data_IF_884457654500
#
_entry.id   IF_884457654500
#
_cell.length_a   1.000
_cell.length_b   1.000
_cell.length_c   1.000
_cell.angle_alpha   90.00
_cell.angle_beta   90.00
_cell.angle_gamma   90.00
#
_symmetry.space_group_name_H-M   'P 1'
#
loop_
_entity.id
_entity.type
_entity.pdbx_description
1 polymer ?
#
# COMPACT_ATOMS: atom_id res chain seq x y z
N UNK A 1 15.98 6.45 13.16
CA UNK A 1 15.93 5.41 11.77
C UNK A 1 16.25 6.75 10.92
N UNK A 2 17.68 6.06 10.44
CA UNK A 2 18.05 6.70 9.41
C UNK A 2 17.56 6.87 7.86
N UNK A 3 16.90 7.46 7.14
CA UNK A 3 16.66 7.22 6.17
C UNK A 3 17.97 7.88 4.96
N UNK A 4 17.63 6.67 3.81
CA UNK A 4 18.84 7.11 2.81
C UNK A 4 18.14 7.61 1.42
N UNK A 5 18.68 8.31 0.33
CA UNK A 5 18.45 8.96 -0.87
C UNK A 5 19.33 7.45 -1.68
N UNK A 6 19.02 7.17 -2.43
CA UNK A 6 19.61 6.42 -3.87
C UNK A 6 19.47 6.58 -4.70
N UNK A 7 20.52 7.53 -5.67
CA UNK A 7 20.78 7.95 -6.39
C UNK A 7 20.98 6.84 -7.80
N UNK A 8 19.91 6.99 -8.78
CA UNK A 8 20.07 6.29 -9.82
C UNK A 8 19.90 7.08 -11.19
N UNK A 9 20.77 6.63 -12.33
CA UNK A 9 21.10 7.05 -13.27
C UNK A 9 21.09 5.71 -14.38
N UNK A 10 19.71 5.70 -15.27
CA UNK A 10 19.33 5.13 -16.44
C UNK A 10 20.60 4.60 -17.42
N UNK A 11 21.40 5.17 -17.66
CA UNK A 11 22.32 5.60 -18.46
C UNK A 11 23.54 5.04 -18.24
N UNK A 12 23.79 5.10 -16.78
CA UNK A 12 25.17 4.54 -16.52
C UNK A 12 25.34 3.65 -15.37
N UNK A 13 24.40 3.30 -14.90
CA UNK A 13 24.32 2.63 -13.24
C UNK A 13 23.13 1.51 -12.97
N UNK A 14 23.15 0.45 -12.58
CA UNK A 14 21.65 -0.57 -12.02
C UNK A 14 21.07 -0.67 -13.22
N UNK A 15 21.48 -1.61 -14.42
CA UNK A 15 20.54 -1.38 -15.36
C UNK A 15 19.64 -2.80 -14.91
N UNK A 16 18.63 -2.60 -14.79
CA UNK A 16 17.32 -2.78 -14.42
C UNK A 16 16.15 -2.44 -15.26
N UNK A 17 15.37 -3.19 -15.59
CA UNK A 17 14.09 -2.68 -16.81
C UNK A 17 13.74 -2.78 -15.91
N UNK A 18 13.43 -0.74 -15.66
CA UNK A 18 12.69 0.32 -14.35
C UNK A 18 10.94 -0.20 -14.53
N UNK A 19 10.45 -0.51 -16.27
CA UNK A 19 9.34 -0.46 -15.74
C UNK A 19 8.70 -1.72 -15.52
N UNK A 20 9.76 -2.88 -16.23
CA UNK A 20 9.07 -3.98 -15.53
C UNK A 20 9.08 -3.97 -13.74
N UNK A 21 10.16 -3.20 -13.01
CA UNK A 21 10.08 -3.52 -12.18
C UNK A 21 8.56 -2.82 -11.57
N UNK A 22 8.55 -1.60 -12.06
CA UNK A 22 7.17 -0.98 -11.54
C UNK A 22 6.24 -1.73 -11.62
N UNK A 23 6.24 -2.31 -12.74
CA UNK A 23 4.71 -3.70 -13.03
C UNK A 23 5.06 -4.52 -11.79
N UNK A 24 6.55 -4.84 -11.88
CA UNK A 24 6.15 -6.12 -10.60
C UNK A 24 5.70 -5.56 -9.05
N UNK A 25 6.06 -4.16 -8.80
CA UNK A 25 5.90 -3.63 -7.75
C UNK A 25 4.37 -3.32 -7.03
N UNK A 26 3.55 -3.08 -8.69
CA UNK A 26 2.68 -3.20 -8.58
C UNK A 26 1.63 -4.53 -8.13
N UNK A 27 2.54 -5.69 -8.94
CA UNK A 27 1.83 -7.01 -8.56
C UNK A 27 2.00 -7.76 -7.46
N UNK A 28 3.19 -7.53 -6.93
CA UNK A 28 3.67 -8.30 -5.76
C UNK A 28 3.93 -7.65 -4.53
N UNK A 29 3.63 -6.38 -4.55
CA UNK A 29 3.77 -5.51 -3.63
C UNK A 29 5.57 -5.08 -3.22
N UNK A 30 6.42 -5.73 -3.74
CA UNK A 30 7.85 -5.09 -3.76
C UNK A 30 8.84 -5.99 -4.90
N UNK A 31 10.15 -5.45 -4.66
CA UNK A 31 10.48 -5.60 -6.04
C UNK A 31 12.71 -5.66 -5.50
N UNK A 32 13.10 -6.72 -5.17
CA UNK A 32 14.31 -6.78 -5.03
C UNK A 32 15.38 -6.44 -5.88
N UNK A 33 16.25 -5.53 -5.46
CA UNK A 33 17.34 -4.94 -6.15
C UNK A 33 18.58 -5.29 -5.06
N UNK A 34 19.60 -5.57 -5.87
CA UNK A 34 21.03 -5.57 -5.10
C UNK A 34 21.09 -4.06 -5.65
N UNK A 35 22.01 -3.14 -4.21
CA UNK A 35 21.99 -1.94 -4.63
C UNK A 35 23.35 -1.56 -4.27
N UNK A 36 24.18 -0.44 -5.13
CA UNK A 36 25.70 -0.33 -4.73
C UNK A 36 25.56 0.71 -3.59
N UNK A 37 26.65 0.40 -2.61
CA UNK A 37 26.60 1.60 -1.49
C UNK A 37 27.94 1.86 -1.53
N UNK A 38 28.42 3.12 -1.54
CA UNK A 38 29.57 3.36 -2.03
C UNK A 38 30.64 3.06 -0.67
N UNK A 39 30.74 3.57 0.54
CA UNK A 39 31.24 3.60 1.97
C UNK A 39 30.22 3.52 2.62
N UNK A 40 30.26 1.89 3.36
CA UNK A 40 28.97 1.13 3.96
C UNK A 40 29.14 2.98 5.50
N UNK A 41 27.92 3.57 5.39
CA UNK A 41 27.72 4.68 6.21
C UNK A 41 26.40 4.19 7.10
N UNK A 42 25.67 3.38 8.39
CA UNK A 42 25.22 3.34 9.12
C UNK A 42 23.92 3.12 8.21
N UNK A 43 23.67 1.81 7.08
CA UNK A 43 22.40 1.48 6.59
C UNK A 43 23.06 0.03 6.58
N UNK A 44 21.51 -0.87 7.48
CA UNK A 44 21.04 -1.88 7.93
C UNK A 44 19.77 -2.12 7.63
N UNK A 45 19.10 -3.87 8.08
CA UNK A 45 18.09 -4.03 7.59
C UNK A 45 16.53 -2.99 8.56
N UNK A 46 15.69 -2.49 7.90
CA UNK A 46 14.93 -1.54 8.04
C UNK A 46 15.03 0.19 8.09
N UNK A 47 16.49 -0.01 7.43
CA UNK A 47 16.89 1.69 6.62
C UNK A 47 15.53 1.62 5.72
N UNK A 48 15.11 2.89 6.14
CA UNK A 48 14.48 3.53 4.84
C UNK A 48 14.99 4.24 3.36
N UNK A 49 15.01 4.09 2.62
CA UNK A 49 15.30 4.83 1.09
C UNK A 49 14.22 4.81 0.16
N UNK A 50 15.43 6.26 -0.33
CA UNK A 50 14.20 7.04 -1.08
C UNK A 50 15.00 6.87 -2.65
N UNK A 51 14.10 6.34 -3.99
CA UNK A 51 15.29 6.55 -5.16
C UNK A 51 14.54 7.79 -5.70
N UNK A 52 15.96 8.08 -6.39
CA UNK A 52 16.08 9.28 -7.17
C UNK A 52 16.39 8.77 -8.32
N UNK A 53 15.68 8.95 -9.50
CA UNK A 53 16.23 9.08 -10.57
C UNK A 53 17.36 10.44 -11.25
N UNK A 54 18.08 10.37 -12.37
CA UNK A 54 18.63 11.05 -12.72
C UNK A 54 18.92 10.93 -13.81
N UNK A 55 18.28 12.65 -14.39
CA UNK A 55 18.30 12.73 -15.87
C UNK A 55 18.92 13.76 -16.87
N UNK A 56 19.35 13.74 -17.74
CA UNK A 56 19.91 14.78 -18.19
C UNK A 56 19.76 16.14 -18.20
N UNK A 57 17.60 16.43 -17.80
CA UNK A 57 17.51 17.67 -17.72
C UNK A 57 17.01 17.68 -16.31
N UNK A 58 15.98 18.83 -15.92
CA UNK A 58 15.68 19.11 -14.81
C UNK A 58 14.31 18.00 -14.48
N UNK A 59 13.76 18.23 -16.06
CA UNK A 59 12.34 17.11 -16.19
C UNK A 59 12.60 15.67 -16.01
N UNK A 60 13.79 14.99 -16.57
CA UNK A 60 14.11 13.88 -16.20
C UNK A 60 14.74 13.22 -14.86
N UNK A 61 15.06 14.22 -13.83
CA UNK A 61 14.89 14.05 -12.55
C UNK A 61 14.27 14.25 -11.47
N UNK A 62 14.49 13.71 -10.47
CA UNK A 62 13.31 13.62 -9.49
C UNK A 62 13.25 12.18 -8.82
N UNK A 63 12.26 12.14 -6.96
CA UNK A 63 12.26 11.50 -6.78
C UNK A 63 10.95 10.48 -7.28
N UNK A 64 11.49 9.22 -7.78
CA UNK A 64 10.94 7.97 -7.80
C UNK A 64 10.31 6.90 -7.52
N UNK A 65 10.74 6.28 -5.94
CA UNK A 65 10.53 5.28 -5.28
C UNK A 65 10.80 5.76 -4.19
N UNK A 66 9.90 4.53 -3.31
CA UNK A 66 10.36 4.39 -1.78
C UNK A 66 10.87 2.62 -1.95
N UNK A 67 11.75 2.42 -0.60
CA UNK A 67 12.16 1.52 -0.25
C UNK A 67 12.60 0.90 1.18
N UNK A 68 13.07 -0.29 1.52
CA UNK A 68 13.54 -0.78 2.43
C UNK A 68 14.50 -1.58 2.59
N UNK A 69 15.70 -1.11 3.39
CA UNK A 69 17.07 -1.97 3.60
C UNK A 69 16.87 -3.77 4.02
N UNK A 70 17.02 -4.96 3.06
CA UNK A 70 16.62 -6.38 3.58
C UNK A 70 17.72 -6.82 4.66
N UNK A 71 19.28 -6.28 3.81
CA UNK A 71 20.16 -6.85 4.05
C UNK A 71 21.03 -6.41 4.90
N UNK A 72 22.35 -6.54 5.88
CA UNK A 72 23.42 -5.76 6.55
C UNK A 72 24.12 -5.44 5.06
N UNK A 73 24.94 -4.29 4.93
CA UNK A 73 26.31 -4.31 3.58
C UNK A 73 27.38 -5.67 3.75
N UNK A 74 27.08 -5.97 2.69
CA UNK A 74 27.71 -7.52 1.61
C UNK A 74 29.10 -6.88 1.00
N UNK A 75 30.02 -7.67 0.50
CA UNK A 75 31.07 -7.11 -0.77
C UNK A 75 30.71 -8.12 -1.56
N UNK A 76 30.33 -7.59 -2.52
CA UNK A 76 29.96 -8.14 -3.88
C UNK A 76 31.18 -8.30 -4.31
N UNK A 77 32.14 -9.63 -4.47
CA UNK A 77 33.35 -9.83 -5.67
C UNK A 77 32.77 -10.08 -6.96
N UNK A 78 33.22 -9.26 -8.25
CA UNK A 78 32.70 -9.85 -9.22
C UNK A 78 33.85 -10.47 -9.69
N UNK A 79 33.79 -11.90 -10.62
CA UNK A 79 34.79 -12.96 -10.98
C UNK A 79 35.32 -12.22 -11.59
N UNK A 80 36.84 -12.66 -11.30
CA UNK A 80 37.81 -11.73 -12.24
C UNK A 80 39.05 -10.77 -11.65
N UNK A 81 38.43 -10.00 -10.46
CA UNK A 81 39.38 -8.87 -10.10
C UNK A 81 38.89 -8.38 -8.86
N UNK A 82 40.24 -8.13 -8.61
CA UNK A 82 40.42 -7.47 -7.13
C UNK A 82 41.16 -6.12 -6.92
N UNK A 83 40.31 -4.64 -6.58
CA UNK A 83 40.96 -3.69 -5.91
C UNK A 83 40.41 -2.89 -4.91
N UNK A 84 38.85 -2.96 -5.44
CA UNK A 84 37.84 -1.95 -4.79
C UNK A 84 36.12 -2.75 -4.68
N UNK A 85 36.07 -3.65 -3.21
CA UNK A 85 34.60 -4.52 -3.15
C UNK A 85 33.72 -3.33 -2.77
N UNK A 86 32.85 -3.32 -3.98
CA UNK A 86 31.93 -1.80 -3.68
C UNK A 86 31.25 -2.35 -3.05
N UNK A 87 30.79 -2.25 -1.63
CA UNK A 87 29.73 -2.66 -0.85
C UNK A 87 28.22 -2.95 -1.07
N UNK A 88 27.16 -3.61 -1.36
CA UNK A 88 26.25 -3.25 -1.46
C UNK A 88 25.29 -3.93 -0.40
N UNK A 89 23.94 -3.36 -0.40
CA UNK A 89 22.52 -3.99 0.23
C UNK A 89 21.35 -4.70 -0.63
N UNK A 90 20.80 -5.47 -0.32
CA UNK A 90 19.61 -5.76 -0.91
C UNK A 90 18.61 -5.09 -0.66
N UNK A 91 17.59 -3.91 -1.41
CA UNK A 91 16.63 -3.05 -1.13
C UNK A 91 15.77 -3.46 -1.64
N UNK A 92 14.47 -3.74 -1.03
CA UNK A 92 13.36 -4.32 -1.33
C UNK A 92 12.80 -3.16 -1.80
N UNK A 93 12.29 -2.55 -2.82
CA UNK A 93 11.37 -1.10 -3.58
C UNK A 93 10.04 -1.68 -3.48
N UNK A 94 9.35 -1.38 -2.51
CA UNK A 94 7.55 -1.01 -2.00
C UNK A 94 6.36 -0.17 -2.82
N UNK A 95 7.01 0.98 -3.49
CA UNK A 95 6.29 2.15 -4.32
C UNK A 95 7.23 2.62 -5.18
N UNK A 96 6.68 2.55 -6.11
CA UNK A 96 7.66 3.17 -7.98
C UNK A 96 6.28 4.02 -8.45
N UNK A 97 7.43 5.20 -8.95
CA UNK A 97 6.38 5.94 -10.00
C UNK A 97 7.49 5.19 -11.13
N UNK A 98 5.97 5.42 -12.18
CA UNK A 98 6.61 5.55 -13.70
C UNK A 98 7.69 7.18 -14.34
N UNK A 99 8.16 6.31 -14.85
CA UNK A 99 9.29 7.20 -15.57
C UNK A 99 8.37 8.29 -15.96
N UNK A 100 9.37 9.92 -15.87
CA UNK A 100 7.94 11.19 -16.19
C UNK A 100 7.15 11.36 -15.04
N UNK A 101 6.50 10.42 -14.46
CA UNK A 101 5.74 10.67 -13.12
C UNK A 101 6.94 11.00 -11.77
N UNK A 102 8.65 11.35 -11.93
CA UNK A 102 9.18 11.58 -10.94
C UNK A 102 8.78 13.12 -10.00
N UNK A 103 8.88 13.23 -8.85
CA UNK A 103 8.11 14.12 -8.08
C UNK A 103 9.23 15.02 -8.35
N UNK A 104 9.36 16.19 -8.97
CA UNK A 104 10.34 17.05 -9.23
C UNK A 104 11.41 18.02 -8.32
N UNK A 105 12.38 18.33 -8.71
CA UNK A 105 13.50 18.74 -7.83
C UNK A 105 12.69 20.06 -7.27
N UNK A 106 12.35 20.86 -7.29
CA UNK A 106 11.46 22.19 -7.44
C UNK A 106 10.74 21.99 -5.96
N UNK A 107 9.99 20.75 -6.01
CA UNK A 107 9.03 20.21 -5.00
C UNK A 107 10.03 19.83 -3.85
N UNK A 108 10.86 19.04 -4.13
CA UNK A 108 11.64 18.60 -2.79
C UNK A 108 12.13 19.42 -1.99
N UNK A 109 13.04 20.56 -2.84
CA UNK A 109 13.86 21.40 -2.36
C UNK A 109 12.75 22.56 -2.09
N UNK A 110 11.46 22.76 -1.99
CA UNK A 110 10.36 23.30 -1.24
C UNK A 110 9.65 22.39 0.34
N UNK A 111 9.59 21.02 -0.03
CA UNK A 111 9.37 20.50 1.55
C UNK A 111 10.43 20.14 2.24
N UNK A 112 11.84 20.02 1.66
CA UNK A 112 13.45 20.40 2.42
C UNK A 112 14.21 21.08 2.27
N UNK A 113 14.00 22.28 3.23
CA UNK A 113 14.65 23.82 3.40
C UNK A 113 15.92 23.35 3.67
N UNK A 114 17.12 23.69 2.83
CA UNK A 114 18.26 23.69 3.71
C UNK A 114 19.35 22.74 3.38
N UNK A 115 18.79 21.30 2.42
CA UNK A 115 19.16 20.46 1.57
C UNK A 115 19.40 20.87 0.46
N UNK A 116 21.35 20.65 0.16
CA UNK A 116 21.59 20.78 -1.24
C UNK A 116 21.10 19.51 -2.28
N UNK A 117 20.22 19.62 -3.28
CA UNK A 117 19.76 18.92 -3.69
C UNK A 117 20.51 18.69 -5.29
N UNK A 118 21.44 19.18 -5.48
CA UNK A 118 22.10 19.12 -6.86
C UNK A 118 23.63 18.52 -6.49
N UNK A 119 23.70 18.37 -4.93
CA UNK A 119 25.07 17.48 -4.76
C UNK A 119 24.50 16.05 -4.95
N UNK A 120 23.05 15.37 -4.82
CA UNK A 120 22.40 14.07 -4.93
C UNK A 120 22.52 13.56 -6.17
N UNK A 121 22.71 14.36 -7.14
CA UNK A 121 22.95 14.18 -8.91
C UNK A 121 24.25 13.38 -9.03
N UNK A 122 25.28 13.60 -8.01
CA UNK A 122 26.63 12.96 -7.69
C UNK A 122 27.17 12.01 -7.38
N UNK A 123 26.68 11.31 -6.46
CA UNK A 123 26.45 10.51 -4.96
C UNK A 123 25.88 9.25 -5.17
N UNK A 124 26.21 8.01 -5.27
CA UNK A 124 25.41 6.65 -5.37
C UNK A 124 24.43 6.75 -4.02
N UNK A 125 24.41 7.44 -3.09
CA UNK A 125 23.52 7.66 -2.34
C UNK A 125 23.91 8.58 -1.07
N UNK A 126 23.24 8.88 -0.47
CA UNK A 126 23.21 10.23 0.89
C UNK A 126 22.15 9.43 1.90
N UNK A 127 22.76 9.53 3.27
CA UNK A 127 21.89 9.87 4.36
C UNK A 127 21.06 10.64 4.72
N UNK A 128 19.51 10.99 4.80
CA UNK A 128 18.80 12.20 4.96
C UNK A 128 19.62 12.83 6.30
N UNK A 129 18.99 14.08 6.17
CA UNK A 129 19.69 14.58 7.88
C UNK A 129 18.13 14.06 8.59
N UNK A 130 18.59 13.99 10.10
CA UNK A 130 17.61 13.84 10.85
C UNK A 130 16.73 14.85 10.74
N UNK A 131 15.01 14.17 10.90
CA UNK A 131 13.92 15.68 10.63
C UNK A 131 13.91 16.22 9.58
N UNK A 132 14.39 15.46 8.56
CA UNK A 132 14.22 15.86 6.87
C UNK A 132 12.93 14.79 6.28
N UNK A 133 12.66 13.55 7.25
CA UNK A 133 11.96 12.69 6.59
C UNK A 133 10.75 13.10 6.82
N UNK A 134 9.83 13.75 7.65
CA UNK A 134 8.43 13.59 7.95
C UNK A 134 8.32 15.23 6.38
N UNK A 135 8.96 15.66 6.08
CA UNK A 135 8.84 16.52 5.04
C UNK A 135 8.89 15.85 3.68
N UNK A 136 9.80 14.84 3.44
CA UNK A 136 9.81 13.86 2.39
C UNK A 136 8.45 12.79 2.44
N UNK A 137 7.85 12.46 3.75
CA UNK A 137 6.95 11.74 3.48
C UNK A 137 5.62 12.35 3.26
N UNK A 138 5.61 13.85 3.81
CA UNK A 138 4.54 14.36 3.56
C UNK A 138 4.09 14.88 2.01
N UNK A 139 5.36 15.51 1.19
CA UNK A 139 5.34 15.11 0.07
C UNK A 139 5.14 14.06 -1.02
N UNK A 140 5.92 12.61 -0.64
CA UNK A 140 5.02 11.30 -0.89
C UNK A 140 3.84 11.64 -1.06
N UNK A 141 2.97 11.37 0.41
CA UNK A 141 1.89 11.54 0.25
C UNK A 141 1.06 11.91 -0.34
N UNK A 142 1.41 13.66 -0.90
CA UNK A 142 0.54 14.50 -1.54
C UNK A 142 0.99 14.47 -3.57
N UNK A 143 2.08 13.58 -3.44
CA UNK A 143 2.55 13.63 -4.68
C UNK A 143 3.02 11.94 -5.83
N UNK A 144 3.09 11.36 -4.55
CA UNK A 144 3.31 10.09 -4.95
C UNK A 144 2.33 8.58 -5.18
N UNK A 145 2.44 7.74 -5.59
CA UNK A 145 1.77 6.60 -6.20
C UNK A 145 0.58 6.65 -5.02
N UNK A 146 -0.64 6.41 -5.83
CA UNK A 146 -1.70 6.71 -5.37
C UNK A 146 -2.38 4.86 -4.95
N UNK A 147 -3.22 4.64 -3.82
CA UNK A 147 -3.55 3.59 -3.52
C UNK A 147 -4.23 2.28 -4.29
N UNK A 148 -4.31 1.66 -4.95
CA UNK A 148 -4.83 0.64 -5.59
C UNK A 148 -6.57 0.63 -4.95
N UNK A 149 -6.66 0.47 -3.59
CA UNK A 149 -7.91 0.33 -2.95
C UNK A 149 -7.82 1.46 -1.54
N UNK A 150 -9.00 1.79 -1.26
CA UNK A 150 -9.33 3.02 -0.72
C UNK A 150 -8.64 2.74 0.68
N UNK A 151 -8.42 1.34 1.38
CA UNK A 151 -7.93 0.83 2.74
C UNK A 151 -6.89 0.49 2.63
N UNK A 152 -5.83 0.82 1.61
CA UNK A 152 -4.45 0.34 1.32
C UNK A 152 -3.53 1.90 2.09
N UNK A 153 -2.94 1.59 2.48
CA UNK A 153 -1.69 2.36 2.90
C UNK A 153 -0.07 2.62 2.24
N UNK A 154 0.10 3.60 1.30
CA UNK A 154 0.79 3.57 0.70
C UNK A 154 2.47 3.60 1.26
N UNK A 155 3.22 2.46 0.99
CA UNK A 155 4.69 2.28 1.41
C UNK A 155 5.19 3.85 1.18
N UNK A 156 5.79 4.33 2.51
CA UNK A 156 6.73 5.93 2.53
C UNK A 156 6.06 6.90 3.33
N UNK A 157 4.51 6.48 3.24
CA UNK A 157 3.33 7.40 3.78
C UNK A 157 3.76 8.23 5.54
N UNK A 158 4.08 6.72 6.11
CA UNK A 158 3.81 6.88 7.33
C UNK A 158 5.44 6.21 7.93
N UNK A 159 6.38 6.47 9.14
CA UNK A 159 7.47 5.75 9.82
C UNK A 159 7.31 4.22 9.82
N UNK A 160 8.53 3.47 9.18
CA UNK A 160 8.42 1.91 9.12
C UNK A 160 8.00 1.47 10.23
N UNK A 161 8.30 1.79 11.67
CA UNK A 161 7.82 1.30 12.71
C UNK A 161 6.36 1.62 13.53
N UNK A 162 5.92 2.23 12.62
CA UNK A 162 4.11 2.87 12.74
C UNK A 162 3.28 1.86 11.92
N UNK A 163 3.98 1.47 10.81
CA UNK A 163 3.16 0.14 10.22
C UNK A 163 3.28 -0.83 10.24
N UNK A 164 2.96 -2.05 10.18
CA UNK A 164 2.74 -3.78 10.03
C UNK A 164 1.73 -3.96 8.73
N UNK A 165 2.41 -5.02 7.64
CA UNK A 165 2.25 -5.84 7.02
C UNK A 165 1.40 -6.95 7.32
N UNK A 166 0.06 -7.32 6.49
CA UNK A 166 -0.53 -8.32 6.10
C UNK A 166 -0.67 -8.75 5.20
N UNK A 167 -0.26 -10.31 5.25
CA UNK A 167 -0.31 -11.04 3.56
C UNK A 167 -2.13 -11.03 3.23
N UNK A 168 -2.07 -10.51 2.03
CA UNK A 168 -3.45 -10.52 1.44
C UNK A 168 -3.64 -11.41 0.20
N UNK A 169 -4.76 -11.09 -0.44
CA UNK A 169 -4.74 -12.56 -1.84
C UNK A 169 -4.65 -11.37 -2.74
N UNK A 170 -3.68 -11.84 -3.51
CA UNK A 170 -3.15 -11.10 -5.11
C UNK A 170 -4.16 -10.68 -5.79
N UNK A 171 -4.96 -11.72 -5.99
CA UNK A 171 -6.30 -11.39 -7.24
C UNK A 171 -6.93 -10.19 -6.67
N UNK A 172 -7.52 -10.39 -5.33
CA UNK A 172 -8.34 -9.21 -5.13
C UNK A 172 -7.64 -8.17 -4.89
N UNK A 173 -6.33 -7.78 -5.39
CA UNK A 173 -5.62 -6.70 -4.67
C UNK A 173 -5.02 -6.26 -6.83
N UNK A 174 -5.05 -6.99 -7.56
CA UNK A 174 -5.00 -6.94 -9.03
C UNK A 174 -5.73 -5.56 -9.32
N UNK A 175 -5.14 -4.49 -9.90
CA UNK A 175 -5.94 -3.09 -10.71
C UNK A 175 -6.65 -3.46 -11.53
N UNK A 176 -6.12 -4.37 -12.59
CA UNK A 176 -6.83 -4.40 -14.15
C UNK A 176 -7.94 -5.20 -13.93
N UNK A 177 -7.77 -6.34 -13.03
CA UNK A 177 -8.58 -7.61 -13.18
C UNK A 177 -9.95 -7.16 -12.20
N UNK A 178 -9.41 -6.02 -11.17
CA UNK A 178 -10.94 -5.46 -10.76
C UNK A 178 -11.35 -4.60 -11.41
N UNK A 179 -10.63 -4.17 -12.34
CA UNK A 179 -11.43 -2.50 -13.95
C UNK A 179 -12.11 -3.86 -14.88
N UNK A 180 -11.88 -4.73 -15.17
CA UNK A 180 -12.68 -5.29 -15.66
C UNK A 180 -14.02 -6.42 -15.31
N UNK A 181 -13.89 -7.00 -14.03
CA UNK A 181 -14.65 -7.42 -12.86
C UNK A 181 -15.77 -6.16 -12.57
N UNK A 182 -15.70 -5.32 -12.52
CA UNK A 182 -16.34 -3.75 -12.29
C UNK A 182 -17.00 -3.44 -13.69
N UNK A 183 -16.37 -3.25 -14.77
CA UNK A 183 -16.81 -3.13 -15.69
C UNK A 183 -17.94 -4.06 -16.47
N UNK A 184 -17.83 -5.07 -16.02
CA UNK A 184 -18.79 -6.36 -16.33
C UNK A 184 -19.94 -6.49 -15.29
N UNK A 185 -19.71 -6.64 -14.28
CA UNK A 185 -20.50 -6.42 -13.34
C UNK A 185 -21.32 -5.81 -12.47
N UNK A 186 -20.76 -4.76 -12.91
CA UNK A 186 -20.99 -3.02 -11.74
C UNK A 186 -20.86 -2.86 -10.87
N UNK A 187 -20.99 -2.05 -10.17
CA UNK A 187 -20.88 -1.60 -8.65
C UNK A 187 -21.40 -2.01 -7.44
N UNK A 188 -22.35 -2.95 -7.39
CA UNK A 188 -23.49 -3.32 -6.75
C UNK A 188 -23.07 -4.48 -6.15
N UNK A 189 -23.27 -4.88 -4.64
CA UNK A 189 -22.87 -5.67 -3.92
C UNK A 189 -23.21 -7.11 -4.21
N UNK A 190 -22.58 -7.78 -4.85
CA UNK A 190 -23.15 -9.06 -5.46
C UNK A 190 -24.13 -9.61 -4.37
N UNK A 191 -23.35 -9.71 -3.20
CA UNK A 191 -24.22 -10.55 -2.10
C UNK A 191 -25.38 -9.83 -1.54
N UNK A 192 -25.53 -8.46 -0.75
CA UNK A 192 -26.67 -7.96 -0.51
C UNK A 192 -27.21 -6.74 -1.55
N UNK A 193 -26.28 -6.66 -2.46
CA UNK A 193 -27.07 -5.39 -3.39
C UNK A 193 -26.52 -4.11 -3.06
N UNK A 194 -26.29 -3.94 -1.58
CA UNK A 194 -25.81 -2.66 -1.76
C UNK A 194 -24.83 -1.81 -2.71
N UNK A 195 -24.97 -0.45 -3.06
CA UNK A 195 -24.76 0.57 -4.05
C UNK A 195 -23.80 1.62 -3.21
N UNK A 196 -22.80 1.91 -3.39
CA UNK A 196 -22.15 3.09 -2.20
C UNK A 196 -22.71 4.60 -3.25
N UNK A 197 -22.31 4.24 -4.85
CA UNK A 197 -22.98 5.12 -5.56
C UNK A 197 -24.14 6.19 -5.46
N UNK A 198 -25.26 5.23 -5.10
CA UNK A 198 -26.48 4.71 -5.11
C UNK A 198 -26.58 5.96 -3.52
N UNK A 199 -25.93 5.50 -2.40
CA UNK A 199 -26.28 5.87 -0.92
C UNK A 199 -25.33 6.79 -0.65
N UNK A 200 -24.36 7.08 -1.16
CA UNK A 200 -23.40 8.43 -1.32
C UNK A 200 -23.12 9.25 -2.31
N UNK A 201 -23.67 9.03 -3.06
CA UNK A 201 -23.50 10.31 -4.64
C UNK A 201 -22.06 9.60 -4.76
N UNK A 202 -21.43 10.77 -5.45
CA UNK A 202 -20.25 11.06 -6.43
C UNK A 202 -19.12 10.20 -4.97
N UNK A 203 -18.61 10.15 -4.02
CA UNK A 203 -18.12 9.83 -3.00
C UNK A 203 -18.20 8.66 -2.86
N UNK A 204 -19.16 7.95 -3.53
CA UNK A 204 -18.81 6.14 -3.44
C UNK A 204 -19.19 5.42 -4.94
N UNK A 205 -18.43 6.82 -5.48
CA UNK A 205 -18.48 6.58 -7.45
C UNK A 205 -17.19 5.23 -7.30
N UNK A 206 -17.37 4.10 -7.60
CA UNK A 206 -15.89 2.81 -8.03
C UNK A 206 -15.55 2.49 -6.36
N UNK A 207 -16.12 3.09 -5.56
CA UNK A 207 -16.09 2.18 -3.88
C UNK A 207 -16.57 1.29 -4.01
N UNK A 208 -15.74 0.00 -3.91
CA UNK A 208 -16.43 -1.44 -3.68
C UNK A 208 -15.12 -2.51 -3.78
N UNK A 209 -15.38 -3.47 -3.34
CA UNK A 209 -14.11 -4.10 -3.19
C UNK A 209 -14.64 -5.24 -4.54
N UNK A 210 -13.70 -6.30 -4.36
CA UNK A 210 -13.44 -7.42 -5.55
C UNK A 210 -13.30 -8.69 -4.71
N UNK A 211 -14.19 -9.78 -4.84
CA UNK A 211 -13.79 -11.04 -3.98
C UNK A 211 -13.39 -11.76 -5.15
N UNK A 212 -12.51 -13.16 -4.41
CA UNK A 212 -12.06 -13.66 -5.37
C UNK A 212 -12.67 -14.99 -5.27
N UNK A 213 -13.42 -15.85 -5.63
CA UNK A 213 -14.46 -16.88 -5.56
C UNK A 213 -13.63 -18.59 -5.69
N UNK A 214 -12.18 -18.21 -6.35
CA UNK A 214 -11.86 -19.60 -6.75
C UNK A 214 -11.15 -20.26 -5.23
N UNK A 215 -11.26 -21.51 -4.59
CA UNK A 215 -10.56 -21.67 -3.84
C UNK A 215 -9.44 -22.35 -3.69
N UNK A 216 -8.79 -21.81 -2.55
CA UNK A 216 -7.50 -22.21 -2.74
C UNK A 216 -6.79 -23.27 -3.28
N UNK A 217 -7.61 -24.42 -2.67
CA UNK A 217 -7.20 -25.83 -3.22
C UNK A 217 -7.04 -25.96 -4.76
N UNK A 218 -7.87 -25.02 -5.48
CA UNK A 218 -7.73 -25.23 -7.29
C UNK A 218 -6.70 -24.26 -7.45
N UNK A 219 -6.17 -23.38 -6.86
CA UNK A 219 -4.80 -23.04 -7.10
C UNK A 219 -3.43 -23.67 -7.70
N UNK A 220 -3.62 -24.05 -8.71
CA UNK A 220 -2.58 -25.00 -8.94
C UNK A 220 -1.34 -24.17 -10.07
N UNK A 221 -0.43 -24.84 -10.66
CA UNK A 221 0.68 -24.20 -11.19
C UNK A 221 -0.12 -24.12 -12.83
N UNK A 222 0.29 -22.94 -13.16
CA UNK A 222 -0.50 -22.08 -14.04
C UNK A 222 -2.06 -21.60 -13.98
N UNK A 223 -2.81 -21.31 -12.77
CA UNK A 223 -3.52 -20.37 -12.51
C UNK A 223 -3.99 -19.41 -13.49
N UNK A 224 -4.76 -18.59 -14.17
CA UNK A 224 -4.71 -17.73 -14.81
C UNK A 224 -6.02 -17.11 -14.44
N UNK A 225 -5.97 -16.10 -13.44
CA UNK A 225 -7.41 -15.39 -13.32
C UNK A 225 -7.75 -15.17 -14.31
N UNK A 226 -9.36 -15.23 -14.43
CA UNK A 226 -10.38 -14.64 -15.13
C UNK A 226 -11.02 -13.91 -14.12
N UNK A 227 -11.00 -12.40 -14.42
CA UNK A 227 -11.52 -11.28 -14.05
C UNK A 227 -13.66 -11.12 -13.89
N UNK A 228 -13.90 -11.99 -15.02
CA UNK A 228 -15.39 -12.19 -15.49
C UNK A 228 -15.87 -13.33 -14.23
N UNK A 229 -15.04 -14.27 -14.38
CA UNK A 229 -15.75 -15.50 -13.89
C UNK A 229 -15.57 -15.71 -12.16
N UNK A 230 -14.10 -15.09 -11.86
CA UNK A 230 -13.22 -15.35 -10.62
C UNK A 230 -13.07 -14.36 -9.74
N UNK A 231 -13.76 -13.14 -9.78
CA UNK A 231 -14.09 -12.21 -9.09
C UNK A 231 -15.59 -11.97 -9.50
N UNK A 232 -15.57 -11.22 -8.26
CA UNK A 232 -16.75 -10.67 -7.95
C UNK A 232 -17.41 -9.31 -7.04
N UNK A 233 -17.95 -8.38 -7.06
CA UNK A 233 -17.62 -7.14 -6.57
C UNK A 233 -18.57 -7.69 -5.02
N UNK A 234 -18.34 -6.92 -4.10
CA UNK A 234 -18.87 -7.06 -3.09
C UNK A 234 -18.61 -5.96 -2.03
N UNK A 235 -19.56 -5.36 -1.35
CA UNK A 235 -19.18 -4.19 -0.33
C UNK A 235 -18.30 -4.69 0.84
N UNK A 236 -17.60 -3.87 1.70
CA UNK A 236 -16.45 -3.83 2.96
C UNK A 236 -16.89 -4.76 3.85
N UNK A 237 -18.44 -4.84 4.20
CA UNK A 237 -19.14 -5.62 4.62
C UNK A 237 -19.38 -7.03 4.48
N UNK A 238 -19.81 -7.19 3.28
CA UNK A 238 -19.83 -8.85 2.95
C UNK A 238 -18.86 -9.29 2.88
N UNK A 239 -18.00 -8.99 1.93
CA UNK A 239 -16.26 -8.65 1.59
C UNK A 239 -15.49 -9.06 3.01
N UNK A 240 -15.31 -8.31 4.07
CA UNK A 240 -15.12 -8.88 5.30
C UNK A 240 -15.51 -10.17 5.84
N UNK A 241 -17.11 -10.35 5.97
CA UNK A 241 -17.95 -11.47 5.96
C UNK A 241 -17.80 -13.07 5.38
N UNK A 242 -17.08 -13.01 4.13
CA UNK A 242 -16.77 -13.46 3.40
C UNK A 242 -15.37 -14.30 4.11
N UNK A 243 -14.42 -13.63 4.33
CA UNK A 243 -13.28 -13.71 5.22
C UNK A 243 -13.73 -14.25 6.54
N UNK A 244 -14.42 -14.19 7.18
CA UNK A 244 -14.04 -13.94 8.52
C UNK A 244 -14.64 -15.38 9.39
N UNK A 245 -13.63 -15.90 9.68
CA UNK A 245 -13.64 -16.92 10.99
C UNK A 245 -13.70 -18.36 10.56
N UNK A 246 -12.95 -18.25 9.00
CA UNK A 246 -13.17 -19.47 7.93
C UNK A 246 -12.00 -19.46 7.57
N UNK A 247 -11.82 -21.12 7.00
CA UNK A 247 -10.34 -21.19 6.10
C UNK A 247 -10.81 -20.88 4.32
N UNK A 248 -11.45 -21.34 4.04
CA UNK A 248 -11.93 -21.41 2.83
C UNK A 248 -12.86 -19.87 2.93
N UNK A 249 -13.21 -18.66 1.53
CA UNK A 249 -14.11 -17.87 1.64
C UNK A 249 -15.47 -17.98 1.83
N UNK A 250 -16.04 -17.65 2.08
CA UNK A 250 -17.75 -17.93 1.51
C UNK A 250 -18.13 -17.51 0.48
N UNK A 251 -19.00 -18.55 -0.09
CA UNK A 251 -19.72 -17.59 -1.63
C UNK A 251 -20.35 -16.67 -1.65
N UNK A 252 -20.90 -16.02 -2.26
CA UNK A 252 -21.96 -15.04 -2.37
C UNK A 252 -23.01 -15.88 -1.71
N UNK A 253 -23.26 -16.96 -2.53
CA UNK A 253 -24.75 -17.59 -2.09
C UNK A 253 -24.60 -18.16 -0.60
N UNK A 254 -23.61 -18.70 -0.12
CA UNK A 254 -23.81 -18.64 1.29
C UNK A 254 -23.86 -17.16 2.05
N UNK A 255 -23.52 -16.07 1.83
CA UNK A 255 -23.60 -14.52 1.67
C UNK A 255 -24.86 -14.41 1.88
N UNK A 256 -25.74 -14.67 0.92
CA UNK A 256 -27.20 -14.49 0.24
C UNK A 256 -28.09 -15.03 1.77
N UNK A 257 -27.46 -16.54 1.88
CA UNK A 257 -28.31 -17.25 2.84
C UNK A 257 -28.34 -16.99 3.93
N UNK A 258 -27.15 -16.22 4.42
CA UNK A 258 -26.44 -15.67 5.76
C UNK A 258 -27.46 -14.38 5.99
N UNK A 259 -27.57 -13.56 5.21
CA UNK A 259 -28.53 -12.62 5.32
C UNK A 259 -30.04 -13.04 5.25
N UNK A 260 -30.46 -14.04 4.15
CA UNK A 260 -31.79 -14.01 4.76
C UNK A 260 -32.26 -14.69 5.93
N UNK A 261 -31.51 -15.63 6.19
CA UNK A 261 -31.84 -16.27 7.41
C UNK A 261 -30.96 -15.27 8.69
N UNK A 262 -30.47 -14.12 8.58
CA UNK A 262 -30.87 -13.03 9.91
C UNK A 262 -31.93 -13.06 10.48
N UNK A 263 -33.34 -12.79 9.94
CA UNK A 263 -33.90 -12.36 10.56
C UNK A 263 -34.30 -10.84 10.37
N UNK A 264 -34.85 -10.60 11.56
CA UNK A 264 -35.04 -9.07 12.09
C UNK A 264 -33.89 -8.73 13.41
N UNK A 265 -33.23 -7.94 13.69
CA UNK A 265 -32.60 -7.18 14.67
C UNK A 265 -33.77 -8.47 15.43
N UNK A 266 -33.02 -8.49 17.21
CA UNK A 266 -33.45 -9.15 17.90
C UNK A 266 -33.58 -7.72 18.81
N UNK A 267 -34.52 -7.07 18.91
CA UNK A 267 -34.97 -5.93 20.06
C UNK A 267 -34.78 -6.43 21.53
N UNK A 268 -33.91 -5.96 21.74
CA UNK A 268 -33.90 -6.45 23.61
C UNK A 268 -34.75 -5.94 24.27
N UNK A 269 -35.70 -6.24 25.38
CA UNK A 269 -36.16 -5.54 25.82
C UNK A 269 -35.48 -5.04 27.04
N UNK A 270 -35.53 -3.32 26.97
CA UNK A 270 -34.80 -2.62 28.46
C UNK A 270 -35.40 -3.45 29.51
N UNK A 271 -34.04 -4.46 29.72
CA UNK A 271 -34.29 -4.88 31.52
C UNK A 271 -34.86 -4.01 32.42
N UNK A 272 -35.45 -4.43 33.66
CA UNK A 272 -35.91 -3.39 34.43
C UNK A 272 -35.29 -2.96 35.43
N UNK A 273 -33.73 -3.75 35.14
CA UNK A 273 -32.69 -2.76 36.07
C UNK A 273 -32.06 -1.59 35.12
N UNK A 274 -32.04 -1.62 33.44
CA UNK A 274 -31.71 -0.46 32.63
C UNK A 274 -33.18 0.44 32.95
N UNK A 275 -34.19 0.31 32.97
CA UNK A 275 -35.01 1.29 33.31
C UNK A 275 -35.18 1.86 34.70
N UNK A 276 -34.74 1.04 35.34
CA UNK A 276 -34.37 1.51 37.33
C UNK A 276 -33.47 2.84 36.94
N UNK A 277 -32.17 2.06 36.39
CA UNK A 277 -30.85 3.43 36.32
C UNK A 277 -31.45 4.27 35.38
N UNK A 278 -32.04 4.48 34.52
CA UNK A 278 -32.30 5.39 33.49
C UNK A 278 -33.45 6.24 34.77
N UNK A 279 -34.20 5.74 35.78
CA UNK A 279 -35.04 6.47 36.42
C UNK A 279 -34.47 7.16 37.89
N UNK A 280 -33.30 6.70 37.78
CA UNK A 280 -32.29 7.36 38.77
C UNK A 280 -30.99 8.27 38.25
N UNK A 281 -31.09 7.85 37.19
CA UNK A 281 -29.78 9.09 36.35
C UNK A 281 -31.35 10.31 36.26
N UNK A 282 -32.40 9.90 36.16
CA UNK A 282 -33.06 11.13 36.07
C UNK A 282 -33.53 12.01 37.03
N UNK A 283 -33.74 11.18 38.08
CA UNK A 283 -33.48 11.78 39.15
C UNK A 283 -32.75 12.30 40.07
N UNK A 284 -31.64 12.33 39.67
CA UNK A 284 -29.97 12.98 39.50
C UNK A 284 -30.23 14.31 38.91
N UNK A 285 -30.21 14.01 37.92
CA UNK A 285 -31.12 15.33 37.06
C UNK A 285 -31.92 16.49 37.17
N UNK A 286 -32.85 16.09 37.49
CA UNK A 286 -33.88 16.43 37.58
C UNK A 286 -33.97 17.42 39.16
N UNK A 287 -33.33 16.48 40.24
CA UNK A 287 -33.21 16.76 41.65
C UNK A 287 -34.73 16.40 42.19
N UNK A 288 -34.72 16.39 43.82
CA UNK A 288 -35.93 16.18 44.15
C UNK A 288 -36.69 17.13 43.75
N UNK A 289 -38.16 16.66 43.57
CA UNK A 289 -39.64 17.35 43.75
C UNK A 289 -39.36 17.92 44.62
N UNK A 290 -39.26 19.65 44.21
CA UNK A 290 -39.49 20.97 45.88
C UNK A 290 -40.82 21.00 46.09
#
# INVERSE_FOLDING_TARGET
MAAVILGWNPGERNRWDYRAAVEHVARSGWFLQRWSVGRAWDIGPGTETWLLVQGRTDAGTGLIGHGVVMSEPYAAVPPGEREDAAWHVSVAFDALLPLGEQIRPGAISHALPGMDWRDLTLRSGMGLPPGAEPGLRRLWREQGPTAVVPAQVVSGTYPPDAVTSIDVNRYERDSEARRICLAFHGTSCAACGFSFEASYGDAGTGYIDVHHVVPPALLGDGYQLDPIVDLVPLCPNCHALAHHGVKEPRTVSELRNIIAAAGHLRGDIVSNKALDAELDARRILEGPPG
#
